data_IF_033433796576
#
_entry.id   IF_033433796576
#
_cell.length_a   1.000
_cell.length_b   1.000
_cell.length_c   1.000
_cell.angle_alpha   90.00
_cell.angle_beta   90.00
_cell.angle_gamma   90.00
#
_symmetry.space_group_name_H-M   'P 1'
#
loop_
_entity.id
_entity.type
_entity.pdbx_description
1 polymer ?
#
# COMPACT_ATOMS: atom_id res chain seq x y z
N UNK A 1 5.58 -0.40 -18.82
CA UNK A 1 6.81 -0.79 -18.03
C UNK A 1 7.93 0.02 -18.37
N UNK A 2 8.24 0.88 -17.85
CA UNK A 2 10.18 1.52 -17.94
C UNK A 2 10.39 2.41 -18.76
N UNK A 3 9.56 2.95 -19.70
CA UNK A 3 9.55 4.32 -20.58
C UNK A 3 10.88 4.72 -20.58
N UNK A 4 11.51 3.73 -21.52
CA UNK A 4 13.38 3.96 -21.73
C UNK A 4 14.09 4.01 -21.32
N UNK A 5 13.72 3.43 -19.38
CA UNK A 5 14.86 3.57 -18.20
C UNK A 5 15.13 2.46 -18.72
N UNK A 6 16.75 2.53 -17.59
CA UNK A 6 17.56 0.86 -17.72
C UNK A 6 17.53 0.75 -16.22
N UNK A 7 16.74 1.46 -15.20
CA UNK A 7 16.72 0.93 -14.10
C UNK A 7 15.26 1.04 -13.38
N UNK A 8 14.81 -0.12 -12.84
CA UNK A 8 13.38 -0.49 -11.89
C UNK A 8 13.91 -0.16 -10.35
N UNK A 9 12.80 0.34 -9.74
CA UNK A 9 12.63 -0.16 -8.05
C UNK A 9 11.13 -0.58 -8.18
N UNK A 10 11.36 -1.52 -7.18
CA UNK A 10 10.22 -1.97 -6.38
C UNK A 10 9.11 -1.68 -5.12
N UNK A 11 8.10 -1.19 -5.48
CA UNK A 11 7.72 -0.32 -3.92
C UNK A 11 6.38 -1.45 -3.42
N UNK A 12 6.11 -2.16 -2.41
CA UNK A 12 5.12 -2.64 -2.30
C UNK A 12 4.12 -1.54 -1.45
N UNK A 13 2.80 -1.64 -2.03
CA UNK A 13 1.34 -1.10 -1.30
C UNK A 13 0.25 -1.33 -0.25
N UNK A 14 0.25 -1.17 0.58
CA UNK A 14 -0.43 -2.24 1.39
C UNK A 14 -2.34 -1.59 1.70
N UNK A 15 -2.68 -0.62 1.23
CA UNK A 15 -3.53 0.14 0.66
C UNK A 15 -3.41 1.22 1.60
N UNK A 16 -2.64 1.91 2.31
CA UNK A 16 -2.43 3.27 3.30
C UNK A 16 -0.51 3.52 3.13
N UNK A 17 0.06 2.80 2.80
CA UNK A 17 1.64 3.22 2.54
C UNK A 17 2.06 2.30 1.82
N UNK A 18 3.83 2.59 1.05
CA UNK A 18 4.27 2.78 0.69
C UNK A 18 5.39 2.33 0.88
N UNK A 19 5.88 0.92 1.13
CA UNK A 19 7.29 0.36 1.83
C UNK A 19 8.11 -0.12 0.34
N UNK A 20 9.69 0.21 0.35
CA UNK A 20 10.72 -0.06 -0.69
C UNK A 20 11.02 -1.44 -0.43
N UNK A 21 10.52 -2.64 -1.36
CA UNK A 21 11.48 -4.07 -1.97
C UNK A 21 12.66 -3.90 -1.79
N UNK A 22 13.76 -4.70 -1.64
CA UNK A 22 15.00 -5.05 -1.67
C UNK A 22 15.53 -6.31 -1.45
N UNK A 23 16.73 -6.61 -2.02
CA UNK A 23 17.64 -8.07 -2.05
C UNK A 23 18.57 -7.91 -0.62
N UNK A 24 18.37 -8.40 0.47
CA UNK A 24 19.47 -8.34 1.59
C UNK A 24 20.57 -9.22 1.41
N UNK A 25 22.04 -8.76 1.20
CA UNK A 25 23.27 -9.87 0.56
C UNK A 25 23.75 -10.30 2.15
N UNK A 26 24.06 -11.53 1.65
CA UNK A 26 24.11 -12.34 3.05
C UNK A 26 26.02 -12.04 3.13
N UNK A 27 26.52 -11.39 2.72
CA UNK A 27 27.62 -11.02 2.35
C UNK A 27 27.95 -9.97 3.29
N UNK A 28 26.66 -9.18 3.70
CA UNK A 28 26.95 -7.96 4.63
C UNK A 28 27.06 -6.58 3.80
N UNK A 29 26.84 -6.43 2.19
CA UNK A 29 26.57 -5.68 1.52
C UNK A 29 25.04 -4.86 1.22
N UNK A 30 25.26 -3.60 1.31
CA UNK A 30 23.75 -3.01 2.03
C UNK A 30 22.78 -3.91 0.76
N UNK A 31 21.31 -3.67 1.21
CA UNK A 31 20.58 -4.08 0.54
C UNK A 31 20.29 -3.51 -0.72
N UNK A 32 20.50 -4.41 -1.99
CA UNK A 32 20.29 -3.94 -3.13
C UNK A 32 18.82 -3.83 -3.80
N UNK A 33 18.35 -2.43 -4.36
CA UNK A 33 16.96 -1.44 -4.18
C UNK A 33 16.77 -1.65 -5.76
N UNK A 34 17.78 -1.25 -6.20
CA UNK A 34 17.58 -0.74 -8.12
C UNK A 34 18.07 -2.08 -8.74
N UNK A 35 17.50 -2.47 -9.46
CA UNK A 35 17.60 -3.71 -10.69
C UNK A 35 17.33 -2.78 -11.75
N UNK A 36 18.13 -4.22 -12.58
CA UNK A 36 18.16 -4.26 -14.16
C UNK A 36 16.45 -3.99 -14.70
N UNK A 37 16.25 -2.96 -15.55
CA UNK A 37 14.81 -2.65 -16.48
C UNK A 37 14.69 -4.45 -17.29
N UNK A 38 15.37 -5.09 -17.67
CA UNK A 38 15.50 -5.88 -18.94
C UNK A 38 15.66 -7.09 -18.00
N UNK A 39 15.74 -7.16 -16.61
CA UNK A 39 15.41 -8.25 -16.12
C UNK A 39 13.75 -8.53 -15.73
N UNK A 40 13.28 -9.24 -16.28
CA UNK A 40 11.95 -9.51 -15.59
C UNK A 40 11.75 -10.70 -14.48
N UNK A 41 13.03 -11.08 -14.10
CA UNK A 41 13.16 -11.93 -12.98
C UNK A 41 12.69 -11.58 -11.74
N UNK A 42 12.89 -10.21 -11.87
CA UNK A 42 12.79 -9.23 -10.57
C UNK A 42 11.01 -9.21 -10.36
N UNK A 43 10.62 -8.76 -11.61
CA UNK A 43 8.93 -8.54 -11.50
C UNK A 43 8.12 -9.86 -11.05
N UNK A 44 8.50 -11.04 -11.21
CA UNK A 44 7.95 -12.21 -10.47
C UNK A 44 8.25 -12.52 -9.18
N UNK A 45 9.41 -12.66 -8.91
CA UNK A 45 9.90 -12.13 -6.94
C UNK A 45 8.94 -11.02 -6.55
N UNK A 46 8.88 -9.76 -6.99
CA UNK A 46 8.29 -8.43 -6.47
C UNK A 46 6.81 -9.30 -5.84
N UNK A 47 6.04 -9.64 -7.37
CA UNK A 47 4.63 -10.43 -6.78
C UNK A 47 4.47 -11.07 -6.23
N UNK A 48 5.85 -12.28 -5.84
CA UNK A 48 5.54 -13.46 -5.13
C UNK A 48 5.39 -12.65 -3.48
N UNK A 49 6.23 -11.42 -3.22
CA UNK A 49 6.48 -11.10 -2.26
C UNK A 49 5.11 -10.40 -1.94
N UNK A 50 4.30 -9.43 -3.00
CA UNK A 50 2.99 -9.59 -2.65
C UNK A 50 2.09 -10.71 -2.45
N UNK A 51 2.26 -11.27 -2.90
CA UNK A 51 1.36 -12.66 -3.00
C UNK A 51 1.47 -13.10 -1.23
N UNK A 52 2.45 -13.35 -1.01
CA UNK A 52 2.86 -13.50 0.41
C UNK A 52 1.97 -12.67 1.41
N UNK A 53 2.31 -11.48 1.04
CA UNK A 53 2.11 -10.60 2.12
C UNK A 53 0.45 -10.20 2.15
N UNK A 54 0.05 -10.45 0.84
CA UNK A 54 -1.85 -11.14 1.05
C UNK A 54 -2.24 -12.00 1.63
N UNK A 55 -1.73 -12.95 1.39
CA UNK A 55 -1.94 -14.21 2.28
C UNK A 55 -2.02 -13.88 3.72
N UNK A 56 -0.92 -12.92 4.26
CA UNK A 56 -0.37 -13.02 5.69
C UNK A 56 -1.56 -11.85 6.09
N UNK A 57 -2.32 -11.27 5.30
CA UNK A 57 -3.04 -10.15 5.42
C UNK A 57 -2.52 -9.15 6.24
N UNK A 58 -1.01 -8.74 5.61
CA UNK A 58 -0.66 -7.68 5.42
C UNK A 58 -0.98 -6.19 4.65
N UNK A 59 -2.29 -5.97 4.66
CA UNK A 59 -2.51 -4.87 4.01
C UNK A 59 -4.09 -4.45 4.86
N UNK A 60 -4.43 -2.94 4.55
CA UNK A 60 -5.21 -2.33 5.43
C UNK A 60 -6.32 -2.51 4.13
N UNK A 61 -7.56 -2.91 4.24
CA UNK A 61 -8.86 -3.04 3.71
C UNK A 61 -9.88 -1.94 3.94
N UNK A 62 -9.11 -0.48 3.02
CA UNK A 62 -10.00 0.26 3.18
C UNK A 62 -11.24 0.41 2.89
N UNK A 63 -12.41 -0.67 2.19
CA UNK A 63 -13.58 -0.80 2.11
C UNK A 63 -14.43 -1.61 3.18
N UNK A 64 -13.74 -2.27 4.31
CA UNK A 64 -14.33 -2.49 5.56
C UNK A 64 -13.93 -1.98 6.73
N UNK A 65 -13.59 -1.15 6.75
CA UNK A 65 -12.58 -0.12 8.65
C UNK A 65 -13.56 0.54 8.57
N UNK A 66 -14.11 0.39 10.00
CA UNK A 66 -15.15 1.25 10.76
C UNK A 66 -14.42 2.64 10.73
N UNK A 67 -15.27 3.62 10.41
CA UNK A 67 -15.00 5.10 11.18
C UNK A 67 -16.09 5.49 11.53
N UNK A 68 -16.05 6.31 13.02
CA UNK A 68 -16.66 7.36 13.23
C UNK A 68 -16.42 9.02 12.96
N UNK A 69 -17.67 9.62 12.70
CA UNK A 69 -17.48 11.23 12.61
C UNK A 69 -17.37 11.41 13.57
N UNK A 70 -16.53 12.01 14.37
CA UNK A 70 -16.31 12.69 16.02
C UNK A 70 -17.58 13.83 16.22
N UNK A 71 -17.66 14.63 14.41
CA UNK A 71 -18.19 16.06 14.89
C UNK A 71 -19.94 15.05 15.15
N UNK A 72 -20.38 14.81 14.42
CA UNK A 72 -21.74 14.18 14.59
C UNK A 72 -22.20 12.70 14.84
N UNK A 73 -21.34 12.03 15.75
CA UNK A 73 -21.31 10.59 15.71
C UNK A 73 -21.90 9.57 15.03
N UNK A 74 -21.87 9.90 13.55
CA UNK A 74 -22.33 9.00 12.84
C UNK A 74 -21.63 7.81 12.41
N UNK A 75 -21.46 6.52 12.20
CA UNK A 75 -20.82 5.51 11.99
C UNK A 75 -20.48 5.50 10.61
N UNK A 76 -19.63 4.71 9.69
CA UNK A 76 -19.07 5.11 8.74
C UNK A 76 -18.21 3.41 8.32
N UNK A 77 -18.95 3.30 7.13
CA UNK A 77 -17.87 1.70 6.62
C UNK A 77 -17.08 2.37 5.83
N UNK A 78 -15.84 1.71 5.70
CA UNK A 78 -15.12 2.26 4.79
C UNK A 78 -14.76 3.45 4.19
N UNK A 79 -13.50 3.75 3.43
CA UNK A 79 -13.54 5.09 2.57
C UNK A 79 -14.30 5.76 1.95
N UNK A 80 -15.23 5.17 1.25
CA UNK A 80 -16.35 5.61 0.55
C UNK A 80 -17.40 6.55 1.49
N UNK A 81 -17.58 5.54 2.20
CA UNK A 81 -18.63 6.26 3.47
C UNK A 81 -18.25 7.86 3.78
N UNK A 82 -17.63 7.86 4.04
CA UNK A 82 -16.28 8.84 4.99
C UNK A 82 -16.48 10.16 3.93
N UNK A 83 -15.85 10.10 2.44
CA UNK A 83 -15.69 10.87 1.64
C UNK A 83 -17.25 11.06 1.21
N UNK A 84 -18.24 10.47 1.08
CA UNK A 84 -19.21 10.88 0.88
C UNK A 84 -19.69 11.59 2.27
N UNK A 85 -19.81 11.01 3.16
CA UNK A 85 -20.33 12.43 4.66
C UNK A 85 -19.50 13.42 4.64
N UNK A 86 -18.07 13.25 4.40
CA UNK A 86 -17.75 14.77 4.14
C UNK A 86 -17.91 16.07 3.46
N UNK A 87 -18.17 14.99 2.48
CA UNK A 87 -18.97 16.15 1.03
C UNK A 87 -20.32 16.83 0.94
N UNK A 88 -20.92 15.88 1.96
CA UNK A 88 -22.47 16.02 2.19
C UNK A 88 -22.45 17.40 3.37
N UNK A 89 -21.29 16.86 4.63
CA UNK A 89 -21.73 17.62 5.49
C UNK A 89 -20.29 18.53 6.22
N UNK A 90 -19.63 18.63 5.43
CA UNK A 90 -18.23 19.53 5.73
C UNK A 90 -17.70 18.79 6.78
N UNK A 91 -18.22 17.83 7.39
CA UNK A 91 -16.94 17.03 8.53
C UNK A 91 -16.33 16.42 7.98
N UNK A 92 -14.67 16.95 8.16
CA UNK A 92 -13.30 16.05 7.69
C UNK A 92 -13.15 15.17 8.73
N UNK A 93 -13.49 15.22 10.57
CA UNK A 93 -12.58 14.90 11.28
C UNK A 93 -13.29 13.17 11.66
N UNK A 94 -12.74 12.47 11.46
CA UNK A 94 -13.01 10.71 11.80
C UNK A 94 -11.86 10.21 12.56
N UNK A 95 -12.46 9.23 13.50
CA UNK A 95 -11.71 8.36 14.30
C UNK A 95 -12.30 6.77 13.75
N UNK A 96 -11.25 5.63 13.89
CA UNK A 96 -11.45 4.04 13.77
C UNK A 96 -11.91 4.03 15.27
N UNK A 97 -12.84 3.12 14.77
CA UNK A 97 -14.14 2.21 15.74
C UNK A 97 -13.62 0.83 15.72
#
# INVERSE_FOLDING_TARGET
ENENYSRRVFLIYDGIHYDPLGVINSDGTPMQTVFDSEDDGWIAVAHQVGDEARKMNQFTNLNKFTLRCISCGLPLIGQTAATQHAEETGHINFGEV
#
